data_IF_062341458084
#
_entry.id   IF_062341458084
#
_cell.length_a   1.000
_cell.length_b   1.000
_cell.length_c   1.000
_cell.angle_alpha   90.00
_cell.angle_beta   90.00
_cell.angle_gamma   90.00
#
_symmetry.space_group_name_H-M   'P 1'
#
loop_
_entity.id
_entity.type
_entity.pdbx_description
1 polymer ?
#
# COMPACT_ATOMS: atom_id res chain seq x y z
N UNK A 1 -9.07 -2.52 6.09
CA UNK A 1 -9.25 -1.39 6.90
C UNK A 1 -9.34 -1.51 7.94
N UNK A 2 -8.62 -0.37 8.81
CA UNK A 2 -8.51 -0.24 10.57
C UNK A 2 -9.89 0.21 10.09
N UNK A 3 -10.53 0.18 11.86
CA UNK A 3 -11.80 0.62 12.30
C UNK A 3 -10.99 2.14 12.30
N UNK A 4 -12.25 3.51 12.22
CA UNK A 4 -12.21 4.69 12.22
C UNK A 4 -12.45 4.62 14.11
N UNK A 5 -11.62 5.85 14.63
CA UNK A 5 -12.24 6.28 16.61
C UNK A 5 -12.02 7.71 16.36
N UNK A 6 -13.17 7.82 17.41
CA UNK A 6 -13.17 8.86 18.05
C UNK A 6 -13.41 8.99 19.50
N UNK A 7 -13.02 9.98 20.02
CA UNK A 7 -12.66 9.76 21.15
C UNK A 7 -13.01 11.15 22.07
N UNK A 8 -13.24 11.69 22.84
CA UNK A 8 -13.56 13.03 23.43
C UNK A 8 -13.72 12.90 24.94
N UNK A 9 -13.09 14.02 25.80
CA UNK A 9 -13.12 13.91 27.16
C UNK A 9 -13.88 15.47 27.60
N UNK A 10 -14.46 15.54 28.29
CA UNK A 10 -14.97 17.11 28.88
C UNK A 10 -15.10 16.63 30.01
N UNK A 11 -14.69 18.00 30.60
CA UNK A 11 -15.12 18.46 32.18
C UNK A 11 -15.22 19.70 32.70
N UNK A 12 -15.88 20.01 33.51
CA UNK A 12 -16.43 21.05 34.00
C UNK A 12 -16.69 21.25 36.02
N UNK A 13 -16.17 22.40 36.04
CA UNK A 13 -16.23 22.35 37.57
C UNK A 13 -16.38 23.82 38.35
N UNK A 14 -16.91 24.06 39.11
CA UNK A 14 -16.47 25.64 40.36
C UNK A 14 -15.36 25.43 40.53
N UNK A 15 -14.54 24.87 40.64
CA UNK A 15 -13.40 24.29 41.13
C UNK A 15 -12.08 24.04 40.01
N UNK A 16 -11.88 22.82 40.08
CA UNK A 16 -11.21 22.21 39.63
C UNK A 16 -11.60 21.57 38.13
N UNK A 17 -10.85 21.23 37.07
CA UNK A 17 -11.44 20.00 35.75
C UNK A 17 -10.04 19.75 35.38
N UNK A 18 -10.48 18.06 35.10
CA UNK A 18 -9.21 17.75 34.45
C UNK A 18 -10.38 17.11 33.04
N UNK A 19 -9.43 17.04 31.72
CA UNK A 19 -10.34 15.88 30.83
C UNK A 19 -9.38 15.56 30.25
N UNK A 20 -9.44 14.26 29.88
CA UNK A 20 -8.37 13.37 29.36
C UNK A 20 -9.23 12.79 28.09
N UNK A 21 -8.59 12.75 26.81
CA UNK A 21 -8.86 11.67 25.47
C UNK A 21 -7.99 11.02 24.65
N UNK A 22 -7.85 9.90 24.54
CA UNK A 22 -7.39 9.20 24.29
C UNK A 22 -8.06 8.21 22.77
N UNK A 23 -7.66 8.46 21.78
CA UNK A 23 -8.00 8.53 20.25
C UNK A 23 -6.87 6.86 19.50
N UNK A 24 -7.51 5.81 19.56
CA UNK A 24 -6.53 4.60 18.60
C UNK A 24 -7.13 4.50 17.47
N UNK A 25 -6.38 4.88 15.86
CA UNK A 25 -6.96 4.34 15.24
C UNK A 25 -6.49 2.45 14.90
N UNK A 26 -7.83 2.08 14.15
CA UNK A 26 -7.72 0.80 14.59
C UNK A 26 -6.51 0.26 13.30
N UNK A 27 -5.73 -1.19 13.09
CA UNK A 27 -4.66 -1.58 12.34
C UNK A 27 -5.40 -2.42 11.26
N UNK A 28 -4.65 -1.92 9.94
CA UNK A 28 -4.98 -2.41 9.08
C UNK A 28 -5.30 -4.00 8.94
N UNK A 29 -5.76 -5.02 7.99
CA UNK A 29 -5.56 -6.03 7.58
C UNK A 29 -4.16 -5.95 6.37
N UNK A 30 -3.62 -7.34 6.60
CA UNK A 30 -2.77 -7.71 5.51
C UNK A 30 -3.03 -8.35 4.50
N UNK A 31 -2.71 -7.67 3.19
CA UNK A 31 -3.05 -8.17 1.98
C UNK A 31 -2.88 -9.87 1.90
N UNK A 32 -3.42 -10.47 0.90
CA UNK A 32 -3.96 -11.56 0.96
C UNK A 32 -2.16 -12.56 -0.40
N UNK A 33 -1.58 -13.23 -0.21
CA UNK A 33 -0.52 -13.92 -1.20
C UNK A 33 -1.40 -13.99 -2.37
N UNK A 34 -0.36 -14.12 -3.37
CA UNK A 34 -0.86 -14.54 -4.54
C UNK A 34 -0.80 -16.50 -4.66
N UNK A 35 -1.85 -17.38 -5.50
CA UNK A 35 -1.30 -18.71 -5.15
C UNK A 35 -0.24 -19.20 -6.16
N UNK A 36 0.50 -20.02 -6.25
CA UNK A 36 1.61 -20.91 -6.97
C UNK A 36 0.37 -20.61 -8.40
N UNK A 37 1.24 -20.53 -9.74
CA UNK A 37 0.76 -20.57 -10.93
C UNK A 37 1.59 -21.84 -11.45
N UNK A 38 0.98 -23.03 -12.26
CA UNK A 38 1.88 -23.99 -13.18
C UNK A 38 0.84 -23.96 -14.33
N UNK A 39 1.57 -24.13 -15.26
CA UNK A 39 0.76 -24.05 -16.57
C UNK A 39 1.59 -24.65 -17.88
N UNK A 40 0.73 -25.98 -18.38
CA UNK A 40 1.15 -26.72 -19.54
C UNK A 40 0.80 -26.06 -20.65
N UNK A 41 1.09 -25.71 -21.77
CA UNK A 41 0.39 -25.32 -22.77
C UNK A 41 0.64 -26.59 -24.08
N UNK A 42 0.01 -27.60 -24.49
CA UNK A 42 0.56 -29.04 -25.32
C UNK A 42 0.16 -28.38 -26.57
N UNK A 43 -0.54 -27.52 -27.40
CA UNK A 43 -1.27 -27.32 -28.19
C UNK A 43 -0.79 -26.12 -28.90
N UNK A 44 -1.04 -25.87 -29.93
CA UNK A 44 -0.95 -24.63 -30.84
C UNK A 44 -2.33 -23.61 -30.28
N UNK A 45 -1.74 -22.23 -29.86
CA UNK A 45 -2.75 -21.32 -29.41
C UNK A 45 -2.00 -19.85 -30.26
N UNK A 46 -3.87 -19.60 -31.01
CA UNK A 46 -4.27 -18.72 -31.70
C UNK A 46 -5.18 -17.66 -31.21
N UNK A 47 -4.60 -16.39 -31.26
CA UNK A 47 -5.62 -15.47 -30.96
C UNK A 47 -6.06 -13.94 -32.05
N UNK A 48 -6.81 -13.84 -32.35
CA UNK A 48 -6.97 -12.97 -33.79
C UNK A 48 -7.49 -11.44 -33.28
N UNK A 49 -8.14 -11.13 -32.10
CA UNK A 49 -8.48 -9.98 -31.93
C UNK A 49 -7.43 -8.85 -31.10
N UNK A 50 -7.77 -7.72 -31.46
CA UNK A 50 -6.81 -6.49 -30.83
C UNK A 50 -6.97 -6.68 -28.84
N UNK A 51 -5.37 -6.43 -28.63
CA UNK A 51 -5.59 -6.86 -26.82
C UNK A 51 -5.76 -8.46 -26.37
N UNK A 52 -6.05 -9.50 -27.28
CA UNK A 52 -6.15 -10.51 -27.49
C UNK A 52 -4.94 -11.38 -27.25
N UNK A 53 -4.55 -11.62 -25.73
CA UNK A 53 -3.30 -11.87 -25.41
C UNK A 53 -3.39 -13.88 -25.69
N UNK A 54 -2.34 -14.40 -25.87
CA UNK A 54 -2.05 -15.81 -26.24
C UNK A 54 -2.44 -16.57 -25.50
N UNK A 55 -1.27 -16.30 -24.12
CA UNK A 55 -1.30 -17.51 -23.17
C UNK A 55 -0.68 -16.27 -21.85
N UNK A 56 -1.29 -15.84 -20.33
CA UNK A 56 -1.39 -15.45 -19.65
C UNK A 56 -0.87 -16.09 -18.15
N UNK A 57 -0.19 -16.27 -17.62
CA UNK A 57 -0.12 -17.17 -16.37
C UNK A 57 0.43 -15.86 -15.21
N UNK A 58 -0.67 -15.87 -14.26
CA UNK A 58 0.23 -14.94 -13.56
C UNK A 58 -0.34 -15.01 -11.75
N UNK A 59 0.66 -14.50 -10.88
CA UNK A 59 0.64 -14.95 -9.71
C UNK A 59 0.27 -13.29 -8.86
N UNK A 60 -0.55 -12.88 -8.52
CA UNK A 60 -0.49 -11.84 -8.14
C UNK A 60 -0.96 -11.42 -6.55
N UNK A 61 -0.34 -10.71 -5.63
CA UNK A 61 -0.52 -10.65 -4.58
C UNK A 61 -1.37 -9.51 -3.99
N UNK A 62 -2.29 -9.59 -2.47
CA UNK A 62 -2.97 -8.72 -2.32
C UNK A 62 -2.82 -7.23 -1.78
N UNK A 63 -3.26 -6.35 -2.02
CA UNK A 63 -3.04 -5.19 -1.43
C UNK A 63 -2.68 -4.76 0.65
N UNK A 64 -1.92 -4.37 0.57
CA UNK A 64 -2.13 -4.13 1.94
C UNK A 64 -3.01 -3.10 2.11
N UNK A 65 -3.76 -3.33 3.69
CA UNK A 65 -4.96 -2.54 4.02
C UNK A 65 -4.40 -1.09 4.57
N UNK A 66 -5.36 -0.10 4.46
CA UNK A 66 -5.58 1.44 4.85
C UNK A 66 -5.61 1.35 6.68
N UNK A 67 -4.76 1.42 7.21
CA UNK A 67 -4.76 2.17 9.11
C UNK A 67 -6.52 3.04 9.36
N UNK A 68 -6.69 3.04 10.35
CA UNK A 68 -8.17 4.00 10.58
C UNK A 68 -7.45 4.91 11.04
N UNK A 69 -8.35 5.99 10.22
CA UNK A 69 -8.55 7.39 11.37
C UNK A 69 -8.90 7.39 12.65
N UNK A 70 -7.93 8.29 13.33
CA UNK A 70 -8.51 8.85 14.42
C UNK A 70 -8.48 10.15 14.66
N UNK A 71 -9.28 10.84 15.46
CA UNK A 71 -10.13 11.80 16.16
C UNK A 71 -10.26 12.12 17.41
N UNK A 72 -9.31 12.76 17.98
CA UNK A 72 -9.53 12.88 19.76
C UNK A 72 -9.24 14.39 20.09
N UNK A 73 -10.45 14.57 20.78
CA UNK A 73 -10.57 16.12 21.78
C UNK A 73 -10.59 16.00 23.20
N UNK A 74 -10.51 16.81 23.84
CA UNK A 74 -10.60 16.97 24.85
C UNK A 74 -11.13 18.48 25.56
N UNK A 75 -11.74 19.26 25.84
CA UNK A 75 -12.29 20.61 26.33
C UNK A 75 -12.96 20.43 27.79
N UNK A 76 -11.66 21.39 28.73
CA UNK A 76 -12.05 21.81 29.84
C UNK A 76 -12.28 22.80 30.40
N UNK A 77 -13.34 22.83 31.25
CA UNK A 77 -13.65 24.35 32.01
C UNK A 77 -13.78 24.31 33.65
N UNK A 78 -13.26 25.36 34.35
CA UNK A 78 -13.25 25.41 35.80
C UNK A 78 -13.15 27.05 36.09
N UNK A 79 -13.76 27.43 37.83
CA UNK A 79 -13.44 28.50 38.27
C UNK A 79 -12.31 28.83 38.92
N UNK A 80 -11.32 27.58 39.44
CA UNK A 80 -10.23 27.69 39.24
C UNK A 80 -8.91 27.33 38.84
N UNK A 81 -9.05 26.41 38.15
CA UNK A 81 -8.10 25.18 37.44
C UNK A 81 -8.53 24.40 36.61
N UNK A 82 -8.06 24.45 35.60
CA UNK A 82 -7.78 23.51 34.79
C UNK A 82 -6.87 23.21 33.39
N UNK A 83 -7.16 21.48 33.26
CA UNK A 83 -6.37 20.89 32.45
C UNK A 83 -6.91 20.38 31.60
N UNK A 84 -6.24 20.07 30.29
CA UNK A 84 -6.81 18.77 29.15
C UNK A 84 -5.79 18.06 28.01
N UNK A 85 -5.91 17.16 28.08
CA UNK A 85 -4.96 16.11 27.72
C UNK A 85 -5.36 15.12 26.69
N UNK A 86 -5.10 15.60 25.30
CA UNK A 86 -4.85 14.58 24.15
C UNK A 86 -3.84 14.26 23.93
N UNK A 87 -4.52 12.58 23.23
CA UNK A 87 -3.00 11.82 22.79
C UNK A 87 -4.07 10.85 21.52
N UNK A 88 -3.33 11.36 20.40
CA UNK A 88 -4.17 10.59 19.33
C UNK A 88 -3.23 10.25 18.39
N UNK A 89 -3.53 9.15 17.80
CA UNK A 89 -2.55 7.99 17.23
C UNK A 89 -2.95 7.40 15.95
N UNK A 90 -3.22 7.58 14.96
CA UNK A 90 -3.77 7.30 13.64
C UNK A 90 -3.29 5.62 13.52
N UNK A 91 -4.15 4.88 13.02
CA UNK A 91 -4.35 3.15 12.68
C UNK A 91 -2.70 3.33 11.56
N UNK A 92 -2.40 2.11 11.80
CA UNK A 92 -1.09 1.23 11.09
C UNK A 92 -1.85 0.42 10.13
N UNK A 93 -1.35 0.95 8.50
CA UNK A 93 -1.44 -0.09 7.42
C UNK A 93 -0.48 -1.07 7.41
N UNK A 94 -0.79 -2.11 7.09
CA UNK A 94 -0.58 -3.21 6.80
C UNK A 94 0.34 -3.65 5.67
N UNK A 95 1.21 -4.78 5.18
CA UNK A 95 1.94 -4.84 4.24
C UNK A 95 0.99 -5.67 2.92
N UNK A 96 1.60 -5.68 1.71
CA UNK A 96 0.22 -6.53 0.74
C UNK A 96 1.56 -7.68 0.75
N UNK A 97 0.23 -8.92 0.39
CA UNK A 97 0.49 -10.25 0.13
C UNK A 97 1.30 -10.57 -1.36
N UNK A 98 2.31 -11.29 -1.01
CA UNK A 98 3.30 -11.85 -2.38
C UNK A 98 2.53 -12.45 -3.44
N UNK A 99 3.94 -12.36 -4.72
CA UNK A 99 3.01 -12.77 -5.61
C UNK A 99 3.78 -14.27 -5.43
N UNK A 100 3.27 -15.11 -5.63
CA UNK A 100 3.67 -16.41 -6.03
C UNK A 100 4.86 -16.96 -7.08
N UNK A 101 5.45 -18.55 -7.20
CA UNK A 101 6.09 -18.82 -7.76
C UNK A 101 5.28 -19.23 -9.58
N UNK A 102 5.23 -18.69 -10.17
CA UNK A 102 4.14 -19.28 -12.13
C UNK A 102 5.69 -19.75 -12.63
N UNK A 103 5.53 -20.61 -12.82
CA UNK A 103 6.01 -22.20 -13.65
C UNK A 103 5.49 -22.32 -14.78
N UNK A 104 5.55 -22.05 -15.85
CA UNK A 104 5.20 -21.94 -17.53
C UNK A 104 5.70 -22.72 -18.42
N UNK A 105 5.04 -23.79 -19.29
CA UNK A 105 6.04 -24.12 -20.02
C UNK A 105 4.98 -24.29 -21.25
N UNK A 106 5.40 -23.53 -22.48
CA UNK A 106 4.49 -23.96 -23.67
C UNK A 106 5.24 -24.68 -25.04
N UNK A 107 4.47 -25.84 -24.57
CA UNK A 107 4.87 -26.59 -26.02
C UNK A 107 4.65 -26.62 -27.28
N UNK A 108 3.44 -25.70 -27.71
CA UNK A 108 3.31 -25.63 -28.67
C UNK A 108 3.23 -24.02 -29.11
N UNK A 109 3.29 -23.93 -30.94
CA UNK A 109 3.51 -22.83 -31.25
C UNK A 109 2.43 -21.43 -30.61
N UNK A 110 2.62 -20.57 -30.48
CA UNK A 110 1.63 -19.50 -29.92
C UNK A 110 1.44 -17.89 -30.83
N UNK A 111 1.16 -17.89 -31.77
CA UNK A 111 0.28 -16.80 -32.88
C UNK A 111 -0.96 -15.98 -32.13
N UNK A 112 -0.43 -14.27 -32.43
CA UNK A 112 -1.17 -13.35 -31.78
C UNK A 112 -0.85 -12.76 -33.11
N UNK A 113 -2.25 -12.06 -33.83
CA UNK A 113 -2.37 -11.33 -34.56
C UNK A 113 -3.02 -9.92 -34.67
N UNK A 114 -3.84 -9.20 -33.43
CA UNK A 114 -4.17 -7.97 -32.98
C UNK A 114 -3.08 -7.21 -32.67
N UNK A 115 -3.26 -5.71 -32.71
CA UNK A 115 -2.62 -5.15 -32.08
C UNK A 115 -2.49 -5.26 -30.39
N UNK A 116 -1.29 -4.90 -29.93
CA UNK A 116 -1.30 -4.77 -28.43
C UNK A 116 -1.60 -5.87 -27.67
N UNK A 117 -1.59 -6.81 -28.33
CA UNK A 117 -1.30 -8.58 -28.31
C UNK A 117 -0.31 -9.28 -27.82
N UNK A 118 -0.16 -9.37 -26.57
CA UNK A 118 1.02 -10.14 -25.86
C UNK A 118 0.84 -11.66 -26.17
N UNK A 119 1.60 -12.12 -27.02
CA UNK A 119 2.12 -13.97 -27.02
C UNK A 119 2.20 -14.51 -26.10
N UNK A 120 2.91 -14.51 -24.85
CA UNK A 120 2.94 -15.46 -23.76
C UNK A 120 2.98 -13.83 -22.68
N UNK A 121 2.48 -14.31 -21.66
CA UNK A 121 2.62 -13.17 -20.29
C UNK A 121 3.11 -14.24 -18.99
N UNK A 122 4.02 -14.28 -18.65
CA UNK A 122 4.26 -15.37 -17.33
C UNK A 122 4.92 -14.09 -16.35
N UNK A 123 4.15 -13.75 -15.15
CA UNK A 123 4.28 -12.54 -14.47
C UNK A 123 3.69 -12.87 -13.03
N UNK A 124 5.06 -12.66 -12.10
CA UNK A 124 4.49 -12.77 -10.50
C UNK A 124 4.38 -11.48 -9.99
N UNK A 125 3.55 -10.99 -9.18
CA UNK A 125 3.58 -9.35 -8.97
C UNK A 125 2.98 -9.59 -7.30
N UNK A 126 4.26 -8.72 -6.24
CA UNK A 126 3.69 -8.49 -5.50
C UNK A 126 3.16 -7.33 -5.18
N UNK A 127 2.22 -7.45 -3.97
CA UNK A 127 1.27 -6.31 -3.76
C UNK A 127 1.81 -5.16 -3.09
N UNK A 128 1.37 -3.88 -3.12
CA UNK A 128 1.62 -2.76 -2.50
C UNK A 128 1.32 -2.77 -0.85
N UNK A 129 1.75 -1.80 -0.49
CA UNK A 129 1.68 -2.16 0.77
C UNK A 129 0.75 -0.75 1.73
N UNK A 130 0.06 -0.84 2.66
CA UNK A 130 -1.38 -0.39 3.44
C UNK A 130 -0.55 0.86 3.65
N UNK A 131 -1.46 2.14 3.80
CA UNK A 131 -1.30 3.40 4.05
C UNK A 131 -1.81 3.41 5.59
N UNK A 132 -0.86 3.99 6.25
CA UNK A 132 -1.00 4.80 7.72
C UNK A 132 -1.94 5.36 7.70
N UNK A 133 -3.24 5.49 8.72
CA UNK A 133 -4.51 6.17 8.79
C UNK A 133 -3.78 7.77 9.76
N UNK A 134 -4.73 8.63 9.43
CA UNK A 134 -4.90 9.78 9.73
C UNK A 134 -5.14 10.21 11.48
N UNK A 135 -4.69 11.00 12.01
CA UNK A 135 -4.98 11.68 13.14
C UNK A 135 -4.90 12.90 13.51
N UNK A 136 -6.19 13.31 14.04
CA UNK A 136 -6.63 14.79 14.60
C UNK A 136 -6.66 14.70 15.78
N UNK A 137 -6.19 15.55 16.89
CA UNK A 137 -5.59 15.34 18.06
C UNK A 137 -5.73 17.05 18.68
N UNK A 138 -6.90 17.59 19.80
CA UNK A 138 -7.31 18.92 20.60
C UNK A 138 -7.48 18.62 21.82
N UNK A 139 -6.79 19.93 22.21
CA UNK A 139 -6.62 19.53 24.00
C UNK A 139 -7.24 21.65 23.93
N UNK A 140 -8.04 21.96 24.64
CA UNK A 140 -8.42 23.10 25.09
C UNK A 140 -8.93 22.85 26.50
N UNK A 141 -8.28 24.07 26.83
CA UNK A 141 -8.46 24.49 28.50
C UNK A 141 -8.96 25.91 28.83
N UNK A 142 -9.84 25.90 29.30
CA UNK A 142 -10.46 27.60 30.01
C UNK A 142 -10.24 27.26 31.55
N UNK A 143 -9.87 28.69 32.11
CA UNK A 143 -10.78 28.30 33.48
C UNK A 143 -10.10 30.31 34.33
N UNK A 144 -10.66 30.45 35.17
CA UNK A 144 -10.69 31.74 35.93
C UNK A 144 -9.26 31.87 36.52
N UNK A 145 -8.66 31.13 37.05
CA UNK A 145 -6.72 31.55 37.20
C UNK A 145 -5.87 30.53 36.71
N UNK A 146 -5.86 29.14 36.55
CA UNK A 146 -5.10 28.48 36.02
C UNK A 146 -5.42 27.58 34.93
N UNK A 147 -5.05 27.72 33.44
CA UNK A 147 -5.20 26.74 32.49
C UNK A 147 -4.01 26.19 31.72
N UNK A 148 -3.96 24.56 31.47
CA UNK A 148 -2.90 24.06 30.75
C UNK A 148 -3.86 22.70 29.84
N UNK A 149 -3.42 23.16 28.55
CA UNK A 149 -3.38 22.34 27.47
C UNK A 149 -2.39 21.65 27.04
N UNK A 150 -2.73 20.03 27.04
CA UNK A 150 -1.47 19.51 26.31
C UNK A 150 -2.34 18.13 24.86
N UNK A 151 -1.37 18.66 24.05
CA UNK A 151 -1.87 17.54 22.87
C UNK A 151 -0.66 17.11 22.21
N UNK A 152 -0.67 15.96 22.27
CA UNK A 152 -0.05 14.83 21.41
C UNK A 152 -0.86 14.15 20.32
N UNK A 153 -0.34 14.05 19.04
CA UNK A 153 -0.30 13.53 17.98
C UNK A 153 0.54 12.98 17.35
N UNK A 154 0.21 11.41 16.77
CA UNK A 154 1.17 11.21 15.49
C UNK A 154 0.27 10.14 14.56
N UNK A 155 0.43 10.84 13.40
CA UNK A 155 -0.01 9.74 12.36
C UNK A 155 0.60 8.18 11.93
N UNK A 156 -0.74 7.34 11.63
CA UNK A 156 -0.27 5.91 11.39
C UNK A 156 1.29 5.73 10.65
N UNK A 157 1.59 4.49 10.68
CA UNK A 157 2.56 3.98 9.97
C UNK A 157 2.38 3.11 8.41
N UNK A 158 3.03 3.67 7.65
CA UNK A 158 2.15 2.87 6.34
C UNK A 158 2.79 1.17 6.93
N UNK A 159 2.78 0.51 5.70
CA UNK A 159 3.07 -1.08 5.53
C UNK A 159 4.17 -1.60 4.52
N UNK A 160 4.81 -2.15 4.70
CA UNK A 160 6.02 -3.00 3.45
C UNK A 160 4.91 -3.29 2.12
N UNK A 161 5.79 -2.84 1.10
CA UNK A 161 5.80 -3.59 -0.47
C UNK A 161 5.93 -4.96 0.02
N UNK A 162 5.33 -5.93 -0.94
CA UNK A 162 5.38 -7.46 -0.83
C UNK A 162 6.48 -7.92 -2.15
N UNK A 163 7.08 -8.85 -2.33
CA UNK A 163 8.02 -9.42 -2.96
C UNK A 163 7.26 -10.02 -4.11
N UNK A 164 7.58 -10.41 -5.26
CA UNK A 164 7.33 -11.03 -6.74
C UNK A 164 8.05 -12.17 -6.45
N UNK A 165 7.37 -13.54 -6.74
CA UNK A 165 7.82 -14.30 -7.01
C UNK A 165 8.64 -14.72 -7.45
N UNK A 166 9.44 -16.26 -7.86
CA UNK A 166 10.00 -16.61 -8.85
C UNK A 166 9.05 -17.18 -10.31
N UNK A 167 9.83 -16.17 -11.26
CA UNK A 167 9.36 -16.21 -12.57
C UNK A 167 9.80 -17.59 -13.55
N UNK A 168 9.82 -18.45 -13.59
CA UNK A 168 9.97 -19.56 -15.03
C UNK A 168 9.01 -19.68 -16.24
N UNK A 169 9.74 -19.53 -17.32
CA UNK A 169 8.78 -19.63 -18.74
C UNK A 169 9.72 -19.92 -19.28
N UNK A 170 9.27 -21.31 -19.69
CA UNK A 170 9.92 -22.01 -20.71
C UNK A 170 9.23 -21.99 -22.03
N UNK A 171 9.41 -21.98 -23.09
CA UNK A 171 8.66 -21.95 -24.93
C UNK A 171 9.34 -22.70 -25.47
N UNK A 172 9.02 -24.10 -25.96
CA UNK A 172 9.48 -25.15 -26.81
C UNK A 172 8.91 -24.85 -28.25
N UNK A 173 7.93 -24.12 -28.29
CA UNK A 173 7.24 -24.04 -29.70
C UNK A 173 7.79 -22.44 -30.32
N UNK A 174 7.54 -22.16 -31.65
CA UNK A 174 7.41 -21.25 -31.98
C UNK A 174 6.24 -19.78 -31.21
N UNK A 175 7.03 -18.42 -31.94
CA UNK A 175 6.31 -17.54 -31.02
C UNK A 175 6.21 -16.77 -31.92
N UNK A 176 5.16 -15.73 -32.70
CA UNK A 176 4.62 -15.18 -33.61
C UNK A 176 3.35 -13.79 -33.29
N UNK A 177 3.99 -12.69 -32.98
CA UNK A 177 3.30 -11.57 -32.90
C UNK A 177 3.13 -10.91 -34.17
N UNK A 178 1.70 -10.41 -34.75
CA UNK A 178 1.85 -9.87 -35.97
C UNK A 178 1.01 -8.05 -35.85
N UNK A 179 0.55 -7.84 -34.94
CA UNK A 179 -0.09 -6.74 -34.82
C UNK A 179 1.03 -5.99 -34.35
N UNK A 180 0.91 -4.67 -34.17
CA UNK A 180 1.66 -3.47 -33.48
C UNK A 180 1.92 -3.61 -31.78
N UNK A 181 2.97 -3.01 -31.56
CA UNK A 181 2.69 -2.99 -30.17
C UNK A 181 2.80 -4.10 -29.11
N UNK A 182 3.04 -5.58 -29.74
CA UNK A 182 2.37 -6.66 -29.32
C UNK A 182 3.78 -7.64 -28.74
N UNK A 183 4.10 -7.58 -27.71
CA UNK A 183 5.50 -8.61 -27.38
C UNK A 183 5.05 -9.85 -27.63
N UNK A 184 6.11 -10.45 -27.73
CA UNK A 184 6.74 -12.25 -27.95
C UNK A 184 6.12 -13.32 -26.92
N UNK A 185 7.36 -12.94 -25.96
CA UNK A 185 8.11 -13.31 -24.81
C UNK A 185 7.91 -12.04 -23.84
N UNK A 186 7.47 -12.53 -22.96
CA UNK A 186 7.17 -11.65 -21.48
C UNK A 186 6.91 -12.54 -20.10
N UNK A 187 8.51 -12.41 -19.70
CA UNK A 187 8.75 -13.46 -17.97
C UNK A 187 9.15 -11.81 -17.06
N UNK A 188 8.20 -12.22 -15.92
CA UNK A 188 8.16 -10.64 -15.28
C UNK A 188 8.20 -11.02 -13.98
N UNK A 189 9.18 -11.10 -12.83
CA UNK A 189 8.60 -10.84 -11.75
C UNK A 189 9.20 -9.25 -10.91
N UNK A 190 8.14 -8.93 -10.18
CA UNK A 190 7.80 -7.39 -9.97
C UNK A 190 7.51 -7.52 -8.01
N UNK A 191 8.10 -6.46 -7.71
CA UNK A 191 7.98 -6.31 -6.34
C UNK A 191 6.94 -5.45 -6.18
N UNK A 192 5.92 -4.88 -5.19
CA UNK A 192 5.02 -4.41 -4.96
C UNK A 192 5.93 -2.88 -3.86
N UNK A 193 5.12 -1.90 -4.61
CA UNK A 193 5.41 -1.00 -3.56
C UNK A 193 5.08 -0.59 -2.00
N UNK A 194 5.85 0.06 -1.73
CA UNK A 194 5.74 0.66 0.23
C UNK A 194 4.34 1.96 0.20
N UNK A 195 3.89 1.18 1.56
CA UNK A 195 2.75 2.28 1.88
C UNK A 195 3.10 3.35 2.61
N UNK A 196 2.06 4.62 2.35
CA UNK A 196 2.69 5.78 2.56
C UNK A 196 2.37 6.01 4.37
N UNK A 197 3.21 7.07 5.74
CA UNK A 197 2.39 7.37 6.06
C UNK A 197 1.25 7.55 6.66
N UNK A 198 0.94 8.19 7.69
CA UNK A 198 -0.35 8.82 8.04
C UNK A 198 0.01 10.45 8.43
N UNK A 199 -0.98 11.13 8.03
CA UNK A 199 -0.85 12.90 8.49
C UNK A 199 -1.35 12.97 9.71
N UNK A 200 -0.84 14.04 10.53
CA UNK A 200 -0.92 14.24 11.72
C UNK A 200 -1.17 15.70 11.85
N UNK A 201 -2.48 15.98 12.60
CA UNK A 201 -2.88 17.59 12.94
C UNK A 201 -2.83 17.13 14.86
N UNK A 202 -1.98 18.10 15.22
CA UNK A 202 -2.12 18.49 16.80
C UNK A 202 -2.57 19.64 16.99
N UNK A 203 -3.54 20.28 17.85
CA UNK A 203 -3.56 21.31 18.48
C UNK A 203 -3.85 21.88 19.71
N UNK A 204 -3.23 22.76 20.58
CA UNK A 204 -4.01 22.76 21.72
C UNK A 204 -4.10 24.64 21.93
N UNK A 205 -5.05 24.81 23.11
CA UNK A 205 -5.73 25.92 23.59
C UNK A 205 -5.68 26.02 24.60
N UNK A 206 -5.43 27.12 25.61
CA UNK A 206 -5.21 27.51 27.23
C UNK A 206 -5.99 28.61 26.87
N UNK A 207 -6.38 29.39 28.23
CA UNK A 207 -7.08 30.45 28.22
C UNK A 207 -7.43 31.00 29.99
N UNK A 208 -7.10 31.50 30.67
CA UNK A 208 -6.89 32.26 32.15
C UNK A 208 -6.46 33.13 32.34
N UNK A 209 -7.27 33.62 33.47
CA UNK A 209 -6.78 34.77 34.21
C UNK A 209 -5.62 35.17 34.76
N UNK A 210 -4.94 34.58 35.16
CA UNK A 210 -3.67 34.36 35.74
C UNK A 210 -3.07 33.68 34.89
N UNK A 211 -2.55 32.72 34.60
CA UNK A 211 -1.58 32.00 33.86
C UNK A 211 -2.58 31.14 32.70
N UNK A 212 -2.26 30.85 31.87
CA UNK A 212 -2.02 29.65 30.61
C UNK A 212 -0.94 29.34 30.13
N UNK A 213 -0.72 27.53 29.79
CA UNK A 213 -0.13 27.51 28.90
C UNK A 213 -0.40 26.10 27.87
N UNK A 214 0.37 26.06 26.94
CA UNK A 214 -0.26 24.98 26.01
C UNK A 214 1.37 23.90 25.57
N UNK A 215 0.90 22.54 25.30
CA UNK A 215 1.93 21.98 24.51
C UNK A 215 1.37 21.34 23.51
N UNK A 216 2.02 21.43 21.80
CA UNK A 216 1.42 21.13 20.92
C UNK A 216 2.60 20.13 20.90
N UNK A 217 2.71 18.58 20.38
CA UNK A 217 3.62 18.17 19.58
C UNK A 217 2.74 16.90 18.58
N UNK A 218 3.12 17.01 17.48
CA UNK A 218 2.53 16.52 16.33
C UNK A 218 3.74 15.72 15.67
N UNK A 219 3.32 14.93 14.77
CA UNK A 219 4.46 13.69 14.04
C UNK A 219 3.50 12.77 12.96
N UNK A 220 4.53 13.20 11.87
CA UNK A 220 3.41 12.39 10.33
C UNK A 220 3.97 11.01 11.27
N UNK A 221 3.09 10.44 10.04
CA UNK A 221 3.93 8.89 10.53
C UNK A 221 4.54 8.44 9.24
N UNK A 222 5.67 7.35 9.36
CA UNK A 222 6.30 6.75 8.50
C UNK A 222 6.02 6.16 7.31
N UNK A 223 6.77 6.39 5.78
CA UNK A 223 6.82 5.64 5.50
C UNK A 223 7.22 3.81 5.30
N UNK A 224 6.79 2.86 4.35
CA UNK A 224 8.22 1.37 4.53
C UNK A 224 8.51 0.95 3.12
N UNK A 225 9.26 0.44 3.42
CA UNK A 225 9.75 -0.09 2.07
C UNK A 225 8.53 -0.88 1.32
N UNK A 226 9.43 -0.46 -0.19
CA UNK A 226 9.14 -1.50 -1.30
C UNK A 226 9.31 -3.20 -1.31
N UNK A 227 8.84 -3.91 -1.81
CA UNK A 227 8.88 -5.48 -1.74
C UNK A 227 10.16 -5.89 -3.29
N UNK A 228 10.86 -6.84 -3.05
CA UNK A 228 12.00 -6.78 -4.26
C UNK A 228 11.17 -7.92 -5.31
N UNK A 229 12.11 -7.23 -6.33
CA UNK A 229 11.50 -8.64 -7.71
C UNK A 229 12.44 -10.10 -7.39
N UNK A 230 11.40 -10.97 -7.48
CA UNK A 230 11.82 -12.25 -7.69
C UNK A 230 13.12 -13.05 -8.97
N UNK A 231 13.55 -14.01 -8.91
CA UNK A 231 14.27 -14.19 -9.91
C UNK A 231 13.35 -14.90 -11.27
N UNK A 232 13.83 -14.17 -12.04
CA UNK A 232 13.41 -14.85 -13.56
C UNK A 232 14.05 -15.44 -14.41
N UNK A 233 14.13 -16.90 -14.68
CA UNK A 233 14.55 -17.72 -15.52
C UNK A 233 13.58 -17.94 -16.88
N UNK A 234 14.07 -17.31 -17.83
CA UNK A 234 13.63 -17.25 -19.22
C UNK A 234 14.33 -18.42 -20.10
N UNK A 235 13.77 -19.01 -20.96
CA UNK A 235 14.20 -19.54 -22.37
C UNK A 235 13.01 -20.19 -23.54
N UNK A 236 13.40 -20.01 -24.46
CA UNK A 236 12.86 -19.82 -25.53
C UNK A 236 13.96 -21.13 -26.92
N UNK A 237 13.28 -22.02 -26.86
CA UNK A 237 13.92 -23.13 -27.85
C UNK A 237 13.35 -23.05 -28.92
N UNK A 238 12.09 -22.40 -29.20
CA UNK A 238 11.54 -22.29 -31.03
C UNK A 238 12.01 -20.71 -30.96
N UNK A 239 11.61 -20.40 -32.17
CA UNK A 239 11.98 -18.89 -32.96
C UNK A 239 10.66 -18.30 -32.35
N UNK A 240 11.35 -16.58 -32.58
CA UNK A 240 10.36 -15.80 -31.70
C UNK A 240 10.59 -14.40 -32.87
N UNK A 241 9.06 -14.72 -33.42
CA UNK A 241 8.98 -13.70 -34.58
C UNK A 241 7.72 -12.46 -34.22
N UNK A 242 8.52 -11.33 -34.11
CA UNK A 242 7.42 -10.18 -33.45
C UNK A 242 7.82 -9.08 -34.51
N UNK A 243 6.84 -9.39 -35.83
CA UNK A 243 6.57 -8.71 -36.94
C UNK A 243 6.02 -7.12 -36.72
N UNK A 244 5.13 -6.76 -35.87
CA UNK A 244 4.73 -5.29 -35.78
C UNK A 244 5.69 -4.34 -35.35
N UNK A 245 5.13 -3.54 -35.49
CA UNK A 245 6.15 -2.24 -35.19
C UNK A 245 5.93 -1.86 -33.48
N UNK A 246 6.93 -1.36 -32.92
CA UNK A 246 7.44 -1.07 -31.53
C UNK A 246 7.21 -2.36 -30.98
N UNK A 247 7.32 -3.57 -31.04
CA UNK A 247 6.85 -4.76 -30.27
C UNK A 247 8.27 -5.19 -29.54
N UNK A 248 8.51 -5.60 -28.91
CA UNK A 248 9.07 -6.35 -28.25
C UNK A 248 9.81 -7.69 -28.68
N UNK A 249 10.80 -8.42 -28.61
CA UNK A 249 10.68 -9.92 -28.86
C UNK A 249 10.70 -10.87 -27.54
N UNK A 250 11.67 -10.42 -26.60
CA UNK A 250 11.91 -11.01 -25.84
C UNK A 250 12.06 -10.16 -24.37
N UNK A 251 11.30 -10.42 -23.26
CA UNK A 251 11.45 -9.58 -22.32
C UNK A 251 11.68 -10.26 -20.79
N UNK A 252 12.94 -10.32 -20.42
CA UNK A 252 12.92 -10.93 -19.38
C UNK A 252 13.28 -10.30 -17.75
N UNK A 253 12.70 -9.89 -16.88
CA UNK A 253 12.93 -8.50 -16.02
C UNK A 253 12.54 -8.92 -14.34
N UNK A 254 13.36 -8.49 -13.73
CA UNK A 254 13.00 -8.80 -12.19
C UNK A 254 13.61 -7.46 -11.68
N UNK A 255 11.97 -6.83 -11.08
CA UNK A 255 11.70 -5.06 -10.73
C UNK A 255 11.54 -5.49 -9.38
N UNK A 256 12.20 -4.61 -8.73
CA UNK A 256 12.01 -3.91 -7.04
C UNK A 256 11.00 -3.13 -7.46
N UNK A 257 10.13 -2.79 -6.14
CA UNK A 257 9.25 -1.80 -5.43
C UNK A 257 9.85 -0.67 -5.39
N UNK A 258 9.26 0.66 -5.41
CA UNK A 258 9.13 1.34 -4.65
C UNK A 258 8.96 2.34 -3.44
N UNK A 259 9.89 2.69 -2.80
CA UNK A 259 9.71 2.91 -1.48
C UNK A 259 8.32 3.75 -1.24
N UNK A 260 7.47 3.87 -0.20
CA UNK A 260 6.25 4.85 0.74
C UNK A 260 7.28 6.11 0.93
N UNK A 261 6.25 6.80 1.39
CA UNK A 261 6.08 8.51 1.51
C UNK A 261 6.20 8.48 3.15
N UNK A 262 6.20 9.05 3.62
CA UNK A 262 6.29 9.63 5.04
C UNK A 262 5.15 10.50 4.97
N UNK A 263 4.38 10.80 6.49
CA UNK A 263 3.35 11.71 6.27
C UNK A 263 3.83 13.08 6.85
N UNK A 264 2.67 13.85 7.38
CA UNK A 264 3.41 15.49 7.63
C UNK A 264 2.66 15.87 8.75
#
# INVERSE_FOLDING_TARGET
NGGFSVAAGVAGSGGGAGGVSVGLGGSAGKGGSGGVVKAKIKNNVETQGNRAAGVVTQSVGGGGGNGGFSVSGAVTGAGVGSGSVTVGLGGKGNGGGNGSMVDTTVDGSVTTKGTDAVAILAQSVGGGGGNGGFNVSGAISGSGMGSGAVSVGLGGSGGTGATGGMVTLTSNGDIRTQGARSSGFVAQSVGGGGGNGGFNITASAAGAGSGAGTISVGLGGNGDGGGDGGVVNATSNGAIFTNGLSSSGFVAQSIGGGGGNGGF
#
